data_IF_209291012428
#
_entry.id   IF_209291012428
#
_cell.length_a   1.000
_cell.length_b   1.000
_cell.length_c   1.000
_cell.angle_alpha   90.00
_cell.angle_beta   90.00
_cell.angle_gamma   90.00
#
_symmetry.space_group_name_H-M   'P 1'
#
loop_
_entity.id
_entity.type
_entity.pdbx_description
1 polymer ?
#
# COMPACT_ATOMS: atom_id res chain seq x y z
N UNK A 1 -17.27 33.27 13.23
CA UNK A 1 -17.95 31.81 12.82
C UNK A 1 -16.64 31.72 11.46
N UNK A 2 -15.51 30.82 11.41
CA UNK A 2 -14.91 30.87 10.92
C UNK A 2 -15.47 29.86 9.91
N UNK A 3 -15.60 30.43 7.95
CA UNK A 3 -16.03 29.65 7.39
C UNK A 3 -15.59 28.19 7.35
N UNK A 4 -16.80 27.53 6.02
CA UNK A 4 -16.13 26.07 5.74
C UNK A 4 -14.66 26.24 5.48
N UNK A 5 -13.75 25.49 5.79
CA UNK A 5 -12.05 25.08 5.04
C UNK A 5 -12.73 25.21 3.82
N UNK A 6 -11.44 25.92 3.12
CA UNK A 6 -11.30 25.60 1.34
C UNK A 6 -10.22 24.78 1.16
N UNK A 7 -10.50 23.65 0.61
CA UNK A 7 -9.80 22.68 -0.18
C UNK A 7 -9.11 22.95 -1.30
N UNK A 8 -8.16 23.13 -1.83
CA UNK A 8 -7.29 23.04 -3.37
C UNK A 8 -7.01 21.34 -3.47
N UNK A 9 -7.46 21.39 -4.56
CA UNK A 9 -7.10 20.09 -5.02
C UNK A 9 -5.82 20.11 -5.76
N UNK A 10 -4.43 19.41 -5.69
CA UNK A 10 -3.36 19.20 -6.29
C UNK A 10 -2.70 17.79 -6.84
N UNK A 11 -2.38 18.26 -8.50
CA UNK A 11 -2.27 17.06 -8.95
C UNK A 11 -1.61 16.89 -10.04
N UNK A 12 -0.35 16.20 -10.13
CA UNK A 12 0.59 16.16 -11.73
C UNK A 12 -0.46 15.35 -12.28
N UNK A 13 -0.15 15.51 -13.97
CA UNK A 13 -0.78 14.71 -15.04
C UNK A 13 0.39 14.34 -16.02
N UNK A 14 0.02 13.73 -16.70
CA UNK A 14 0.35 13.18 -18.33
C UNK A 14 -0.27 12.04 -19.10
N UNK A 15 -0.44 12.14 -19.88
CA UNK A 15 -1.78 10.85 -20.53
C UNK A 15 -2.45 10.33 -19.78
N UNK A 16 -3.38 10.95 -18.76
CA UNK A 16 -4.18 10.25 -18.05
C UNK A 16 -5.76 10.31 -18.20
N UNK A 17 -5.81 10.50 -19.88
CA UNK A 17 -7.54 10.73 -20.19
C UNK A 17 -8.33 9.73 -19.81
N UNK A 18 -7.78 8.26 -19.41
CA UNK A 18 -8.61 6.65 -19.59
C UNK A 18 -9.43 6.67 -18.09
N UNK A 19 -8.63 7.38 -17.17
CA UNK A 19 -8.66 7.13 -15.43
C UNK A 19 -8.91 8.89 -14.73
N UNK A 20 -8.30 9.93 -15.14
CA UNK A 20 -8.72 11.61 -14.92
C UNK A 20 -9.96 11.78 -14.45
N UNK A 21 -11.26 11.48 -15.52
CA UNK A 21 -12.37 11.70 -15.41
C UNK A 21 -13.21 11.32 -13.46
N UNK A 22 -12.97 9.65 -13.95
CA UNK A 22 -13.38 9.31 -12.68
C UNK A 22 -12.63 10.01 -10.53
N UNK A 23 -11.47 10.36 -11.19
CA UNK A 23 -10.85 10.92 -10.14
C UNK A 23 -11.58 12.24 -10.32
N UNK A 24 -11.24 13.14 -11.32
CA UNK A 24 -12.39 14.61 -10.69
C UNK A 24 -13.16 14.49 -10.34
N UNK A 25 -14.85 13.84 -11.00
CA UNK A 25 -15.75 13.27 -10.52
C UNK A 25 -16.04 13.14 -9.15
N UNK A 26 -14.99 12.61 -8.40
CA UNK A 26 -15.09 11.58 -6.82
C UNK A 26 -14.63 12.57 -6.26
N UNK A 27 -14.08 14.20 -6.74
CA UNK A 27 -13.80 15.26 -5.53
C UNK A 27 -14.44 16.66 -5.97
N UNK A 28 -15.11 16.83 -7.39
CA UNK A 28 -15.47 17.55 -7.66
C UNK A 28 -16.43 18.98 -6.59
N UNK A 29 -17.40 18.14 -5.77
CA UNK A 29 -17.87 18.59 -4.96
C UNK A 29 -17.28 18.91 -3.53
N UNK A 30 -16.18 18.39 -3.61
CA UNK A 30 -15.40 18.17 -2.05
C UNK A 30 -14.31 19.64 -1.60
N UNK A 31 -13.55 19.80 -3.37
CA UNK A 31 -12.86 21.06 -3.64
C UNK A 31 -13.03 22.32 -4.10
N UNK A 32 -12.29 23.67 -3.69
CA UNK A 32 -13.03 24.62 -4.06
C UNK A 32 -12.49 25.16 -5.42
N UNK A 33 -11.44 24.20 -5.61
CA UNK A 33 -10.41 24.96 -6.72
C UNK A 33 -9.41 23.11 -6.74
N UNK A 34 -9.42 23.42 -8.28
CA UNK A 34 -8.51 22.49 -8.77
C UNK A 34 -7.08 22.44 -9.73
N UNK A 35 -5.84 22.77 -9.21
CA UNK A 35 -4.59 22.91 -9.60
C UNK A 35 -3.93 21.87 -10.11
N UNK A 36 -3.96 21.52 -11.72
CA UNK A 36 -3.60 20.23 -12.29
C UNK A 36 -2.36 20.97 -13.03
N UNK A 37 -1.03 20.22 -12.48
CA UNK A 37 -0.23 20.66 -13.37
C UNK A 37 0.63 19.34 -14.50
N UNK A 38 0.47 19.56 -15.63
CA UNK A 38 0.07 18.64 -17.17
C UNK A 38 1.85 18.98 -17.79
N UNK A 39 2.52 18.06 -17.35
CA UNK A 39 4.33 17.68 -17.71
C UNK A 39 3.76 17.37 -19.09
N UNK A 40 3.39 17.48 -19.99
CA UNK A 40 3.04 17.49 -21.72
C UNK A 40 2.51 15.80 -21.96
N UNK A 41 1.14 15.97 -21.89
CA UNK A 41 -0.03 15.35 -21.95
C UNK A 41 -0.15 15.41 -23.90
N UNK A 42 -0.60 14.82 -24.61
CA UNK A 42 -0.52 14.72 -26.00
C UNK A 42 -2.10 13.84 -26.67
N UNK A 43 -2.81 13.61 -25.26
CA UNK A 43 -4.24 12.96 -25.48
C UNK A 43 -5.14 14.20 -24.85
N UNK A 44 -6.39 13.60 -24.45
CA UNK A 44 -7.39 14.46 -24.21
C UNK A 44 -7.20 14.41 -22.55
N UNK A 45 -6.13 14.51 -22.18
CA UNK A 45 -6.28 14.75 -20.54
C UNK A 45 -6.29 16.20 -19.98
N UNK A 46 -6.00 17.72 -20.78
CA UNK A 46 -6.08 18.64 -20.51
C UNK A 46 -7.42 19.16 -20.86
N UNK A 47 -7.82 17.91 -21.52
CA UNK A 47 -9.66 18.94 -22.28
C UNK A 47 -10.47 18.75 -21.12
N UNK A 48 -10.18 17.13 -20.47
CA UNK A 48 -10.72 16.80 -19.26
C UNK A 48 -10.49 17.60 -17.92
N UNK A 49 -9.53 17.76 -17.89
CA UNK A 49 -9.16 18.79 -16.54
C UNK A 49 -10.00 20.25 -17.00
N UNK A 50 -10.33 21.00 -17.99
CA UNK A 50 -11.10 21.60 -18.07
C UNK A 50 -12.51 21.90 -18.25
N UNK A 51 -13.34 20.81 -18.52
CA UNK A 51 -14.25 20.92 -18.12
C UNK A 51 -14.77 20.52 -17.04
N UNK A 52 -13.90 20.23 -15.32
CA UNK A 52 -14.13 20.02 -14.39
C UNK A 52 -13.68 21.40 -14.08
N UNK A 53 -13.66 22.44 -14.64
CA UNK A 53 -13.00 23.82 -14.10
C UNK A 53 -12.01 23.91 -13.71
N UNK A 54 -11.04 22.82 -13.85
CA UNK A 54 -9.58 22.81 -13.68
C UNK A 54 -8.38 24.03 -13.75
N UNK A 55 -7.98 24.64 -13.04
CA UNK A 55 -6.48 25.13 -13.24
C UNK A 55 -5.74 24.39 -14.26
N UNK A 56 -4.98 24.39 -15.19
CA UNK A 56 -4.26 23.92 -15.85
C UNK A 56 -3.21 24.57 -16.00
N UNK A 57 -1.82 24.10 -15.34
CA UNK A 57 -0.52 24.92 -15.66
C UNK A 57 0.37 23.68 -16.41
N UNK A 58 0.67 24.50 -17.65
CA UNK A 58 1.73 23.80 -18.27
C UNK A 58 3.34 23.78 -17.54
N UNK A 59 4.19 22.09 -17.78
CA UNK A 59 5.65 22.49 -16.39
C UNK A 59 6.24 21.66 -17.49
N UNK A 60 7.57 21.76 -17.79
CA UNK A 60 7.95 21.12 -18.80
C UNK A 60 8.70 20.11 -17.92
N UNK A 61 8.85 18.93 -18.27
CA UNK A 61 9.00 17.71 -17.61
C UNK A 61 10.60 17.42 -17.61
N UNK A 62 11.18 17.79 -16.34
CA UNK A 62 12.68 17.73 -15.55
C UNK A 62 13.40 16.22 -15.03
N UNK A 63 12.59 15.33 -15.20
CA UNK A 63 12.60 13.99 -14.46
C UNK A 63 12.80 14.34 -13.04
N UNK A 64 11.68 14.64 -12.13
CA UNK A 64 11.34 14.98 -11.04
C UNK A 64 10.18 15.78 -10.89
N UNK A 65 9.39 14.58 -9.89
CA UNK A 65 8.10 14.65 -9.47
C UNK A 65 7.88 15.50 -8.56
N UNK A 66 8.53 15.64 -7.70
CA UNK A 66 8.57 16.43 -6.40
C UNK A 66 8.66 17.96 -6.67
N UNK A 67 9.43 18.39 -7.66
CA UNK A 67 9.45 19.66 -8.37
C UNK A 67 7.97 19.43 -9.17
N UNK A 68 7.33 19.02 -9.89
CA UNK A 68 6.26 19.32 -10.77
C UNK A 68 5.11 19.44 -9.85
N UNK A 69 4.87 18.74 -8.29
CA UNK A 69 4.08 18.75 -7.25
C UNK A 69 4.02 20.06 -6.39
N UNK A 70 5.61 20.49 -6.46
CA UNK A 70 6.15 21.54 -5.67
C UNK A 70 5.50 23.17 -6.05
N UNK A 71 5.62 23.23 -7.84
CA UNK A 71 5.25 24.41 -9.37
C UNK A 71 3.67 24.02 -8.80
N UNK A 72 2.96 22.95 -8.20
CA UNK A 72 1.23 23.18 -7.85
C UNK A 72 0.87 23.86 -6.53
N UNK A 73 1.73 23.33 -5.84
CA UNK A 73 1.50 23.57 -4.34
C UNK A 73 1.63 24.91 -4.46
N UNK A 74 3.07 25.86 -4.65
CA UNK A 74 2.69 27.25 -5.48
C UNK A 74 1.54 27.89 -5.89
N UNK A 75 0.68 27.12 -6.45
CA UNK A 75 -0.58 27.87 -6.95
C UNK A 75 -1.85 28.03 -6.16
N UNK A 76 -1.85 27.00 -4.66
CA UNK A 76 -3.21 26.14 -4.10
C UNK A 76 -3.76 27.81 -3.14
N UNK A 77 -4.26 28.19 -3.38
CA UNK A 77 -4.69 29.14 -2.09
C UNK A 77 -5.98 29.36 -1.23
N UNK A 78 -6.33 27.91 -1.04
CA UNK A 78 -7.03 26.98 0.04
C UNK A 78 -6.04 26.89 1.21
N UNK A 79 -7.20 26.71 2.13
CA UNK A 79 -6.40 26.30 3.76
C UNK A 79 -5.93 25.24 3.71
N UNK A 80 -6.45 24.03 2.86
CA UNK A 80 -5.53 22.81 2.81
C UNK A 80 -5.41 22.44 1.59
N UNK A 81 -4.18 21.67 1.31
CA UNK A 81 -3.84 20.89 -0.08
C UNK A 81 -4.48 19.36 0.17
N UNK A 82 -5.60 19.25 -0.53
CA UNK A 82 -5.30 17.32 -1.00
C UNK A 82 -4.82 17.21 -2.78
N UNK A 83 -3.83 15.98 -1.81
CA UNK A 83 -3.08 15.80 -3.23
C UNK A 83 -3.65 14.57 -3.70
N UNK A 84 -3.55 13.90 -4.99
CA UNK A 84 -3.97 12.70 -5.56
C UNK A 84 -3.43 12.59 -6.76
N UNK A 85 -3.25 11.22 -7.03
CA UNK A 85 -2.96 10.90 -8.48
C UNK A 85 -4.30 10.87 -9.58
N UNK A 86 -3.85 10.49 -10.74
CA UNK A 86 -5.09 10.47 -11.68
C UNK A 86 -5.58 9.26 -11.68
N UNK A 87 -4.64 8.31 -11.44
CA UNK A 87 -5.20 6.55 -11.43
C UNK A 87 -6.21 6.35 -9.71
N UNK A 88 -6.26 7.47 -8.76
CA UNK A 88 -7.02 7.33 -7.73
C UNK A 88 -8.51 7.80 -7.75
N UNK A 89 -9.45 7.40 -6.75
CA UNK A 89 -10.81 7.70 -6.49
C UNK A 89 -11.26 7.94 -5.51
N UNK A 90 -11.49 9.22 -4.58
CA UNK A 90 -12.00 9.26 -3.47
C UNK A 90 -13.41 8.88 -2.82
N UNK A 91 -13.75 7.71 -1.80
CA UNK A 91 -15.11 7.11 -1.79
C UNK A 91 -16.32 8.37 -1.48
N UNK A 92 -17.17 8.55 -2.10
CA UNK A 92 -18.20 9.71 -2.53
C UNK A 92 -18.45 9.69 -1.32
N UNK A 93 -18.88 8.66 0.02
CA UNK A 93 -19.41 9.17 0.96
C UNK A 93 -18.74 9.43 2.24
N UNK A 94 -17.50 9.62 1.90
CA UNK A 94 -16.35 9.97 2.86
C UNK A 94 -16.19 11.58 2.34
N UNK A 95 -15.66 11.68 1.04
CA UNK A 95 -16.10 12.88 0.62
C UNK A 95 -16.82 14.51 1.15
N UNK A 96 -17.86 13.40 1.20
CA UNK A 96 -19.23 14.44 1.81
C UNK A 96 -18.65 15.02 3.37
N UNK A 97 -17.89 14.58 3.63
CA UNK A 97 -17.55 14.56 5.72
C UNK A 97 -16.69 15.25 5.52
N UNK A 98 -15.23 15.35 4.74
CA UNK A 98 -13.97 15.49 4.90
C UNK A 98 -13.98 17.08 5.21
N UNK A 99 -15.23 18.14 4.71
CA UNK A 99 -15.23 19.35 5.28
C UNK A 99 -15.55 19.70 6.95
N UNK A 100 -16.82 18.64 7.18
CA UNK A 100 -17.03 18.85 8.39
C UNK A 100 -15.49 18.54 9.49
N UNK A 101 -15.22 16.92 9.09
CA UNK A 101 -13.98 16.53 9.45
C UNK A 101 -12.58 17.50 10.36
N UNK A 102 -12.71 18.61 9.18
CA UNK A 102 -11.64 19.78 9.17
C UNK A 102 -11.69 20.88 9.77
N UNK A 103 -13.19 21.11 10.12
CA UNK A 103 -13.89 22.36 10.95
C UNK A 103 -12.92 22.26 12.54
N UNK A 104 -12.54 23.14 13.31
CA UNK A 104 -11.61 23.43 14.11
C UNK A 104 -10.48 22.49 14.26
N UNK A 105 -10.07 22.09 13.30
CA UNK A 105 -8.98 21.24 13.71
C UNK A 105 -7.54 21.90 13.70
N UNK A 106 -6.63 21.45 14.85
CA UNK A 106 -5.74 22.29 14.94
C UNK A 106 -4.36 21.71 14.61
N UNK A 107 -4.27 20.11 14.11
CA UNK A 107 -3.67 19.47 13.03
C UNK A 107 -3.31 19.69 12.36
N UNK A 108 -1.64 20.12 11.51
CA UNK A 108 -0.96 20.66 10.13
C UNK A 108 -1.21 19.44 9.15
N UNK A 109 -1.48 18.14 9.70
CA UNK A 109 -1.10 16.71 8.53
C UNK A 109 -2.10 15.85 8.55
N UNK A 110 -2.85 15.25 8.61
CA UNK A 110 -3.61 14.01 8.24
C UNK A 110 -3.34 13.10 7.37
N UNK A 111 -3.34 11.78 7.81
CA UNK A 111 -3.33 10.88 7.29
C UNK A 111 -4.66 10.04 6.22
N UNK A 112 -5.14 9.98 5.27
CA UNK A 112 -5.98 9.53 4.83
C UNK A 112 -5.85 7.69 4.24
N UNK A 113 -6.89 7.00 4.54
CA UNK A 113 -6.87 5.72 4.28
C UNK A 113 -6.92 5.59 2.62
N UNK A 114 -5.57 4.70 1.95
CA UNK A 114 -5.54 4.64 0.78
C UNK A 114 -5.78 2.78 0.81
N UNK A 115 -6.63 2.44 -0.35
CA UNK A 115 -6.70 0.60 -0.46
C UNK A 115 -5.79 0.96 -2.19
N UNK A 116 -5.03 0.03 -2.15
CA UNK A 116 -4.43 -0.49 -3.52
C UNK A 116 -4.97 -1.26 -3.86
N UNK A 117 -5.52 -1.41 -5.30
CA UNK A 117 -5.77 -2.74 -6.18
C UNK A 117 -4.80 -3.10 -6.87
N UNK A 118 -4.49 -4.43 -6.90
CA UNK A 118 -3.43 -5.30 -7.55
C UNK A 118 -4.19 -6.15 -8.45
N UNK A 119 -3.52 -6.65 -9.53
CA UNK A 119 -3.99 -7.79 -10.71
C UNK A 119 -4.55 -7.24 -11.80
N UNK A 120 -5.45 -8.31 -12.33
CA UNK A 120 -6.85 -8.17 -13.17
C UNK A 120 -7.71 -7.31 -12.82
N UNK A 121 -8.48 -7.61 -12.00
CA UNK A 121 -9.86 -6.90 -11.73
C UNK A 121 -10.04 -6.37 -9.98
N UNK A 122 -10.53 -5.64 -10.14
CA UNK A 122 -10.98 -4.78 -8.32
C UNK A 122 -11.28 -5.93 -7.89
N UNK A 123 -10.36 -6.48 -6.91
CA UNK A 123 -10.73 -7.89 -5.72
C UNK A 123 -10.35 -6.97 -4.43
N UNK A 124 -11.60 -6.36 -3.34
CA UNK A 124 -11.40 -5.77 -2.16
C UNK A 124 -10.28 -6.69 -0.94
N UNK A 125 -10.53 -8.27 -1.68
CA UNK A 125 -9.81 -9.36 -0.93
C UNK A 125 -8.03 -9.47 -1.06
N UNK A 126 -8.08 -8.71 -2.32
CA UNK A 126 -6.50 -8.96 -2.35
C UNK A 126 -5.74 -7.51 -2.50
N UNK A 127 -6.39 -6.52 -2.03
CA UNK A 127 -5.97 -5.20 -1.99
C UNK A 127 -5.13 -5.05 -0.73
N UNK A 128 -4.29 -3.91 -1.14
CA UNK A 128 -3.22 -3.62 -0.16
C UNK A 128 -3.72 -2.68 1.03
N UNK A 129 -3.91 -2.19 1.95
CA UNK A 129 -4.37 -1.10 2.77
C UNK A 129 -3.13 -0.10 3.42
N UNK A 130 -3.11 1.08 3.62
CA UNK A 130 -2.43 2.13 4.27
C UNK A 130 -2.47 3.44 4.44
N UNK A 131 -2.29 3.99 5.77
CA UNK A 131 -2.82 5.27 5.80
C UNK A 131 -1.20 6.01 5.09
N UNK A 132 -1.66 6.73 4.18
CA UNK A 132 -1.02 8.20 3.83
C UNK A 132 -0.92 9.63 3.70
N UNK A 133 -0.04 10.27 3.75
CA UNK A 133 0.08 11.70 3.80
C UNK A 133 -0.78 12.75 2.70
N UNK A 134 -2.20 12.84 3.07
CA UNK A 134 -2.77 12.93 1.52
C UNK A 134 -3.23 14.51 1.95
N UNK A 135 -3.72 15.01 2.98
CA UNK A 135 -4.13 15.87 3.22
C UNK A 135 -3.07 17.17 4.23
N UNK A 136 -3.10 18.19 3.99
CA UNK A 136 -2.21 19.16 4.88
C UNK A 136 -2.24 20.69 4.75
N UNK A 137 -2.04 21.39 5.73
CA UNK A 137 -2.26 22.88 5.60
C UNK A 137 -1.61 23.43 4.71
N UNK A 138 -2.29 24.49 4.06
CA UNK A 138 -1.62 25.22 2.86
C UNK A 138 -0.83 26.76 3.52
N UNK A 139 0.57 26.57 2.89
CA UNK A 139 1.58 28.10 3.41
C UNK A 139 2.08 27.56 4.97
N UNK A 140 2.24 26.51 5.29
CA UNK A 140 3.07 26.44 6.47
C UNK A 140 4.55 25.84 6.21
N UNK A 141 5.01 25.72 4.40
CA UNK A 141 6.14 25.15 4.29
C UNK A 141 6.22 23.74 3.99
N UNK A 142 5.24 22.65 3.94
CA UNK A 142 4.96 21.30 3.09
C UNK A 142 5.65 21.69 1.66
N UNK A 143 6.61 20.61 1.36
CA UNK A 143 6.93 20.60 0.16
C UNK A 143 7.09 19.02 0.12
N UNK A 144 7.45 18.39 -1.30
CA UNK A 144 7.79 17.31 -1.59
C UNK A 144 9.23 17.42 -1.87
N UNK A 145 9.64 16.24 -1.36
CA UNK A 145 11.25 15.71 -1.59
C UNK A 145 11.31 14.76 -2.36
N UNK A 146 12.31 14.26 -2.99
CA UNK A 146 12.91 13.79 -3.78
C UNK A 146 12.12 13.17 -5.30
N UNK A 147 12.99 12.98 -6.42
CA UNK A 147 13.24 12.76 -7.74
C UNK A 147 11.77 11.75 -8.24
N UNK A 148 11.95 11.02 -7.48
CA UNK A 148 10.95 9.62 -7.43
C UNK A 148 10.49 8.86 -6.13
N UNK A 149 8.95 8.82 -6.14
CA UNK A 149 8.40 8.34 -4.80
C UNK A 149 8.75 9.78 -3.68
N UNK A 150 8.28 11.02 -4.12
CA UNK A 150 8.42 11.77 -3.37
C UNK A 150 7.53 12.07 -2.40
N UNK A 151 7.71 12.35 -1.29
CA UNK A 151 7.33 12.40 -0.12
C UNK A 151 7.32 13.83 1.00
N UNK A 152 7.08 13.85 1.68
CA UNK A 152 6.83 15.39 2.29
C UNK A 152 7.40 15.73 3.22
N UNK A 153 8.10 16.95 3.50
CA UNK A 153 9.08 17.65 4.48
C UNK A 153 8.69 17.60 5.70
N UNK A 154 8.03 16.00 6.43
CA UNK A 154 6.84 16.50 7.42
C UNK A 154 8.10 16.57 9.01
N UNK A 155 9.11 15.73 8.73
CA UNK A 155 10.07 16.17 10.06
C UNK A 155 10.61 17.93 10.04
N UNK A 156 10.41 18.63 8.96
CA UNK A 156 11.39 19.76 8.67
C UNK A 156 10.22 20.72 9.20
N UNK A 157 8.50 20.41 8.57
CA UNK A 157 7.38 21.66 9.00
C UNK A 157 7.34 20.87 10.30
N UNK A 158 7.10 19.93 10.98
CA UNK A 158 6.81 19.12 12.32
C UNK A 158 7.70 18.91 13.22
N UNK A 159 8.66 19.74 13.71
CA UNK A 159 9.84 18.67 13.96
C UNK A 159 9.35 18.77 15.29
N UNK A 160 8.78 18.87 16.32
CA UNK A 160 8.10 18.00 17.45
C UNK A 160 7.35 16.82 17.94
N UNK A 161 7.31 16.67 16.22
CA UNK A 161 6.17 15.11 15.78
C UNK A 161 7.20 14.01 16.28
N UNK A 162 6.45 13.64 17.95
CA UNK A 162 7.73 12.29 18.34
C UNK A 162 6.56 10.96 18.36
N UNK A 163 7.51 9.99 18.16
CA UNK A 163 7.12 8.69 18.09
C UNK A 163 5.46 8.49 18.98
N UNK A 164 5.14 9.74 20.05
CA UNK A 164 4.15 9.32 21.08
C UNK A 164 3.02 10.36 20.18
N UNK A 165 3.56 11.24 19.41
CA UNK A 165 2.17 11.90 18.52
C UNK A 165 2.27 11.47 17.48
N UNK A 166 1.01 10.37 17.23
CA UNK A 166 0.81 9.90 15.80
C UNK A 166 -0.09 11.08 15.22
N UNK A 167 0.24 11.19 13.58
CA UNK A 167 -0.75 11.72 12.74
C UNK A 167 -1.63 10.90 12.38
N UNK A 168 -2.93 12.09 12.63
CA UNK A 168 -4.26 11.13 13.11
C UNK A 168 -4.88 10.72 11.60
N UNK A 169 -4.93 9.70 11.26
CA UNK A 169 -6.12 9.39 10.14
C UNK A 169 -7.38 9.17 10.27
N UNK A 170 -8.00 9.67 9.31
CA UNK A 170 -8.84 10.57 8.80
C UNK A 170 -9.94 9.35 8.39
N UNK A 171 -10.88 8.91 8.95
CA UNK A 171 -11.75 8.07 8.64
C UNK A 171 -12.41 8.22 7.12
N UNK A 172 -11.63 8.35 6.00
CA UNK A 172 -11.81 8.68 4.77
C UNK A 172 -11.13 7.91 3.65
N UNK A 173 -11.59 7.41 2.84
CA UNK A 173 -10.58 6.50 1.71
C UNK A 173 -10.68 6.80 0.43
N UNK A 174 -9.53 6.87 -0.44
CA UNK A 174 -9.37 6.69 -1.54
C UNK A 174 -8.69 5.39 -2.01
N UNK A 175 -8.84 5.22 -3.72
CA UNK A 175 -9.22 3.85 -4.17
C UNK A 175 -7.81 4.03 -5.05
N UNK A 176 -7.15 3.33 -4.93
CA UNK A 176 -6.09 3.55 -5.76
C UNK A 176 -5.53 2.23 -6.88
N UNK A 177 -6.24 2.54 -8.31
CA UNK A 177 -6.12 1.27 -9.04
C UNK A 177 -4.45 1.72 -9.86
N UNK A 178 -3.70 2.24 -9.87
CA UNK A 178 -2.57 2.11 -10.25
C UNK A 178 -1.48 0.80 -10.61
N UNK A 179 -1.89 0.41 -9.81
CA UNK A 179 -0.90 -0.59 -9.56
C UNK A 179 -2.26 -2.32 -10.20
N UNK A 180 -2.95 -1.84 -10.63
CA UNK A 180 -3.45 -3.18 -11.36
C UNK A 180 -2.99 -3.50 -12.61
N UNK A 181 -2.73 -4.66 -13.31
CA UNK A 181 -2.21 -4.74 -14.40
C UNK A 181 -2.32 -4.02 -15.79
N UNK A 182 -3.74 -3.67 -16.00
CA UNK A 182 -4.39 -2.71 -17.09
C UNK A 182 -3.63 -1.13 -16.76
N UNK A 183 -3.02 -0.76 -15.65
CA UNK A 183 -2.32 0.72 -15.89
C UNK A 183 -0.62 0.14 -15.81
N UNK A 184 0.03 -0.68 -15.03
CA UNK A 184 0.83 -0.92 -15.17
C UNK A 184 2.43 -1.14 -16.43
N UNK A 185 0.84 -1.83 -17.26
CA UNK A 185 2.03 -2.18 -18.81
C UNK A 185 2.18 -0.89 -20.30
N UNK A 186 1.03 -0.14 -19.65
CA UNK A 186 1.05 0.91 -20.54
C UNK A 186 1.96 2.17 -20.62
N UNK A 187 2.69 2.19 -19.67
CA UNK A 187 3.29 3.41 -19.72
C UNK A 187 5.10 3.76 -19.42
N UNK A 188 5.41 1.97 -20.05
CA UNK A 188 7.06 1.58 -19.63
C UNK A 188 7.47 2.25 -17.80
N UNK A 189 6.07 2.40 -17.13
CA UNK A 189 6.63 2.66 -15.34
C UNK A 189 7.50 2.09 -15.14
N UNK A 190 8.26 0.71 -15.43
CA UNK A 190 9.46 -0.11 -14.36
C UNK A 190 10.46 0.72 -14.85
N UNK A 191 10.94 1.12 -16.73
CA UNK A 191 12.38 0.77 -17.08
C UNK A 191 12.24 2.59 -16.57
N UNK A 192 11.45 3.75 -16.34
CA UNK A 192 11.59 4.75 -16.43
C UNK A 192 11.89 4.93 -14.58
N UNK A 193 11.41 4.42 -14.01
CA UNK A 193 11.70 4.53 -12.71
C UNK A 193 12.61 4.04 -12.31
N UNK A 194 13.21 2.68 -12.57
CA UNK A 194 14.53 2.30 -12.47
C UNK A 194 15.66 3.25 -12.77
N UNK A 195 15.60 3.96 -14.29
CA UNK A 195 16.28 4.89 -14.45
C UNK A 195 16.60 6.04 -13.38
N UNK A 196 15.68 6.41 -13.31
CA UNK A 196 15.31 7.55 -12.17
C UNK A 196 15.62 7.01 -10.80
N UNK A 197 15.54 5.92 -10.43
CA UNK A 197 16.45 5.26 -8.50
C UNK A 197 18.06 5.36 -9.27
N UNK A 198 18.32 4.67 -10.44
CA UNK A 198 20.18 5.13 -10.54
C UNK A 198 20.65 5.72 -10.59
N UNK A 199 20.07 7.01 -11.56
CA UNK A 199 20.57 7.73 -11.49
C UNK A 199 20.45 8.51 -9.51
N UNK A 200 19.64 8.43 -9.04
CA UNK A 200 19.95 8.89 -7.71
C UNK A 200 20.70 8.20 -6.50
N UNK A 201 20.53 6.83 -6.57
CA UNK A 201 21.33 5.81 -6.52
C UNK A 201 23.09 6.30 -6.45
N UNK A 202 23.68 7.27 -7.45
CA UNK A 202 24.93 7.08 -8.15
C UNK A 202 25.36 8.39 -6.95
N UNK A 203 24.06 9.15 -6.34
CA UNK A 203 24.95 10.51 -5.51
C UNK A 203 24.91 9.65 -4.36
N UNK A 204 26.42 10.82 -3.81
CA UNK A 204 26.95 9.67 -2.02
C UNK A 204 25.89 10.19 -1.10
N UNK A 205 25.20 11.04 -1.26
CA UNK A 205 24.07 11.25 -0.20
C UNK A 205 22.64 10.51 -0.06
N UNK A 206 22.81 9.98 -1.14
CA UNK A 206 21.44 9.53 -1.50
C UNK A 206 20.54 8.40 0.25
N UNK A 207 19.48 8.89 -0.22
CA UNK A 207 18.35 8.41 1.25
C UNK A 207 18.56 6.90 0.82
N UNK A 208 18.35 5.99 1.83
CA UNK A 208 18.55 4.64 2.03
C UNK A 208 17.14 4.20 1.20
N UNK A 209 16.44 4.74 1.32
CA UNK A 209 14.73 4.69 0.85
C UNK A 209 14.82 4.76 -1.08
N UNK A 210 15.59 4.66 -1.47
CA UNK A 210 16.16 4.73 -2.46
C UNK A 210 16.38 3.10 -3.03
N UNK A 211 17.02 2.25 -2.43
CA UNK A 211 17.85 1.15 -2.31
C UNK A 211 16.15 0.44 -2.02
N UNK A 212 15.36 0.75 -1.05
CA UNK A 212 13.75 0.65 -1.08
C UNK A 212 12.74 0.80 -2.35
N UNK A 213 13.07 1.59 -2.67
CA UNK A 213 12.16 1.72 -4.24
C UNK A 213 13.10 0.92 -5.37
N UNK A 214 13.83 0.72 -5.41
CA UNK A 214 14.38 0.03 -6.75
C UNK A 214 14.21 -1.78 -5.89
N UNK A 215 14.18 -1.94 -4.86
CA UNK A 215 13.76 -3.59 -4.38
C UNK A 215 12.53 -3.60 -5.19
N UNK A 216 11.56 -2.77 -4.59
CA UNK A 216 10.26 -2.43 -5.06
C UNK A 216 9.52 -3.07 -6.42
N UNK A 217 10.67 -2.17 -6.97
CA UNK A 217 10.59 -1.85 -8.77
C UNK A 217 10.52 -3.89 -8.99
N UNK A 218 11.96 -4.02 -8.63
CA UNK A 218 12.14 -5.21 -8.80
C UNK A 218 11.59 -6.41 -8.43
N UNK A 219 10.54 -6.56 -7.23
CA UNK A 219 9.71 -7.08 -7.28
C UNK A 219 8.58 -7.18 -7.75
N UNK A 220 8.00 -5.98 -8.25
CA UNK A 220 7.17 -6.40 -9.55
C UNK A 220 7.24 -6.88 -10.38
N UNK A 221 8.82 -7.44 -11.19
CA UNK A 221 8.87 -8.15 -11.84
C UNK A 221 9.59 -9.50 -11.63
N UNK A 222 9.65 -9.77 -10.31
CA UNK A 222 9.88 -10.58 -9.71
C UNK A 222 11.28 -11.35 -9.65
N UNK A 223 12.22 -10.73 -9.87
CA UNK A 223 13.90 -10.59 -9.78
C UNK A 223 13.73 -10.63 -8.38
N UNK A 224 13.75 -11.58 -7.53
CA UNK A 224 13.74 -12.03 -6.47
C UNK A 224 15.23 -11.84 -5.65
N UNK A 225 16.23 -11.98 -6.50
CA UNK A 225 17.69 -12.03 -5.92
C UNK A 225 18.21 -9.87 -5.80
N UNK A 226 17.62 -9.66 -7.05
CA UNK A 226 18.04 -8.10 -6.91
C UNK A 226 16.77 -7.34 -5.58
N UNK A 227 15.78 -7.80 -5.53
CA UNK A 227 15.10 -7.25 -4.56
C UNK A 227 15.30 -7.74 -3.00
N UNK A 228 15.86 -8.74 -3.07
CA UNK A 228 16.61 -9.42 -1.76
C UNK A 228 17.67 -8.47 -1.60
N UNK A 229 18.92 -8.26 -2.49
CA UNK A 229 19.94 -7.52 -2.41
C UNK A 229 19.60 -5.97 -1.79
N UNK A 230 18.58 -5.13 -2.65
CA UNK A 230 18.32 -3.98 -2.33
C UNK A 230 17.62 -3.71 -1.02
N UNK A 231 16.69 -4.37 -0.49
CA UNK A 231 15.67 -4.30 0.46
C UNK A 231 16.99 -4.37 1.87
N UNK A 232 17.90 -5.35 1.81
CA UNK A 232 18.96 -5.36 2.73
C UNK A 232 20.16 -4.33 2.92
N UNK A 233 20.13 -4.05 1.45
CA UNK A 233 20.83 -2.22 1.47
C UNK A 233 20.37 -1.17 2.19
N UNK A 234 19.11 -1.37 1.75
CA UNK A 234 18.30 -0.24 2.62
C UNK A 234 18.00 -0.56 4.01
N UNK A 235 17.64 -1.65 4.53
CA UNK A 235 18.18 -1.64 5.86
C UNK A 235 19.32 -1.42 6.63
N UNK A 236 20.61 -1.91 5.68
CA UNK A 236 21.91 -1.46 6.68
C UNK A 236 21.75 0.15 6.47
N UNK A 237 21.36 0.67 5.46
CA UNK A 237 21.27 2.37 5.10
C UNK A 237 21.09 3.47 6.41
N UNK A 238 19.25 2.55 6.75
CA UNK A 238 19.05 3.22 7.63
C UNK A 238 19.28 3.09 9.32
N UNK A 239 20.01 1.72 9.29
CA UNK A 239 20.79 1.48 10.44
C UNK A 239 22.17 2.42 10.65
N UNK A 240 23.14 2.51 9.59
CA UNK A 240 24.01 3.58 9.31
C UNK A 240 23.65 4.88 9.57
N UNK A 241 22.76 5.22 9.02
CA UNK A 241 22.29 6.53 9.73
C UNK A 241 21.62 6.87 10.87
N UNK A 242 21.41 5.68 11.71
CA UNK A 242 20.92 5.73 13.03
C UNK A 242 19.88 5.96 13.08
N UNK A 243 18.57 5.45 11.96
CA UNK A 243 17.19 5.62 12.25
C UNK A 243 16.84 3.92 11.80
N UNK A 244 15.16 4.23 12.25
CA UNK A 244 14.54 2.56 12.54
C UNK A 244 14.39 2.17 10.85
N UNK A 245 14.41 1.20 10.86
CA UNK A 245 14.28 0.61 8.95
C UNK A 245 12.52 0.37 8.89
N UNK A 246 11.79 1.20 7.63
CA UNK A 246 10.86 1.01 7.99
C UNK A 246 10.25 -0.35 7.59
N UNK A 247 8.74 -0.41 8.60
CA UNK A 247 7.94 -1.35 8.94
C UNK A 247 7.80 -2.04 7.21
N UNK A 248 7.81 -1.11 5.84
CA UNK A 248 8.07 -1.43 4.83
C UNK A 248 9.01 -2.50 4.23
N UNK A 249 10.07 -2.31 5.01
CA UNK A 249 11.39 -3.24 4.31
C UNK A 249 11.27 -4.35 4.84
N UNK A 250 10.72 -4.39 5.76
CA UNK A 250 10.83 -6.04 6.58
C UNK A 250 9.20 -6.94 5.78
N UNK A 251 8.40 -6.51 5.59
CA UNK A 251 7.40 -6.84 4.60
C UNK A 251 7.83 -7.34 3.21
N UNK A 252 8.50 -6.32 2.69
CA UNK A 252 9.34 -6.63 0.83
C UNK A 252 10.03 -8.07 1.51
N UNK A 253 11.42 -7.88 2.14
CA UNK A 253 12.08 -9.29 2.89
C UNK A 253 11.54 -10.35 2.68
N UNK A 254 10.79 -10.17 3.87
CA UNK A 254 9.66 -11.69 4.41
C UNK A 254 8.60 -12.25 3.27
N UNK A 255 8.09 -11.16 2.62
CA UNK A 255 7.26 -11.64 1.17
C UNK A 255 7.94 -12.22 0.20
N UNK A 256 9.23 -11.53 0.00
CA UNK A 256 10.60 -12.27 -0.82
C UNK A 256 10.80 -13.74 -0.76
N UNK A 257 11.31 -13.91 0.72
CA UNK A 257 11.66 -15.15 1.26
C UNK A 257 10.62 -16.43 1.16
N UNK A 258 9.50 -15.82 1.09
CA UNK A 258 8.75 -16.97 1.30
C UNK A 258 8.21 -17.30 -0.11
N UNK A 259 8.01 -16.43 -0.93
CA UNK A 259 7.89 -16.53 -2.53
C UNK A 259 8.84 -17.60 -3.01
N UNK A 260 9.73 -17.51 -2.88
CA UNK A 260 11.03 -18.25 -3.24
C UNK A 260 10.85 -19.88 -2.03
N UNK A 261 10.12 -20.04 -1.27
CA UNK A 261 10.00 -20.92 -0.27
C UNK A 261 11.20 -20.96 0.42
N UNK A 262 12.18 -19.94 0.72
CA UNK A 262 12.99 -19.96 1.99
C UNK A 262 12.99 -19.66 3.18
N UNK A 263 11.99 -20.34 3.96
CA UNK A 263 11.97 -20.97 4.88
C UNK A 263 13.34 -20.28 5.95
N UNK A 264 14.29 -21.07 5.71
CA UNK A 264 15.36 -21.12 6.23
C UNK A 264 16.56 -19.84 6.56
N UNK A 265 16.02 -18.77 5.49
CA UNK A 265 16.69 -17.66 5.23
C UNK A 265 15.64 -16.44 5.82
N UNK A 266 14.76 -17.11 6.09
CA UNK A 266 13.50 -15.82 6.49
C UNK A 266 14.10 -16.50 8.25
N UNK A 267 14.29 -17.78 9.18
CA UNK A 267 14.11 -17.84 10.37
C UNK A 267 15.73 -17.98 10.95
N UNK A 268 16.06 -17.05 11.78
CA UNK A 268 15.01 -16.68 13.00
C UNK A 268 14.92 -15.53 12.96
N UNK A 269 15.12 -14.82 11.54
CA UNK A 269 15.43 -13.22 11.05
C UNK A 269 14.32 -12.26 11.40
N UNK A 270 13.33 -13.36 11.51
CA UNK A 270 11.39 -12.45 11.15
C UNK A 270 11.25 -12.13 12.59
N UNK A 271 11.87 -13.02 14.22
CA UNK A 271 11.43 -12.88 14.99
C UNK A 271 12.02 -10.92 15.53
N UNK A 272 13.20 -10.60 14.89
CA UNK A 272 13.43 -9.23 15.24
C UNK A 272 12.49 -8.10 14.35
N UNK A 273 11.85 -8.61 13.50
CA UNK A 273 11.39 -7.88 12.93
C UNK A 273 9.47 -7.89 13.78
N UNK A 274 9.40 -8.76 14.06
CA UNK A 274 8.16 -8.76 15.08
C UNK A 274 8.44 -7.70 16.00
N UNK A 275 9.96 -7.58 17.19
CA UNK A 275 10.47 -6.71 18.20
C UNK A 275 10.14 -5.58 18.02
N UNK A 276 10.34 -5.11 16.76
CA UNK A 276 10.53 -3.93 16.02
C UNK A 276 8.92 -3.29 16.24
N UNK A 277 7.97 -4.17 14.99
CA UNK A 277 6.87 -4.08 14.73
C UNK A 277 5.72 -5.22 15.39
N UNK A 278 5.42 -4.73 16.88
CA UNK A 278 4.72 -6.05 17.03
C UNK A 278 3.36 -5.87 16.75
N UNK A 279 2.71 -4.97 16.49
CA UNK A 279 1.26 -4.95 15.98
C UNK A 279 1.03 -4.44 14.49
N UNK A 280 2.05 -5.23 13.66
CA UNK A 280 2.04 -5.63 12.29
C UNK A 280 1.65 -6.58 11.61
N UNK A 281 0.54 -6.82 11.77
CA UNK A 281 0.00 -8.32 11.33
C UNK A 281 0.76 -9.32 10.17
N UNK A 282 0.65 -8.30 9.79
CA UNK A 282 1.59 -9.31 8.06
C UNK A 282 2.44 -9.78 8.47
N UNK A 283 3.71 -9.56 9.72
CA UNK A 283 4.81 -10.42 9.82
C UNK A 283 4.66 -11.09 10.79
N UNK A 284 3.25 -11.31 11.43
CA UNK A 284 2.88 -12.32 12.28
C UNK A 284 2.32 -13.51 11.34
N UNK A 285 1.53 -12.94 10.03
CA UNK A 285 1.32 -14.22 8.64
C UNK A 285 2.26 -14.59 8.73
N UNK A 286 3.49 -13.83 8.42
CA UNK A 286 4.56 -14.43 7.52
C UNK A 286 5.28 -15.52 8.55
N UNK A 287 5.47 -15.13 9.32
CA UNK A 287 6.25 -15.93 10.43
C UNK A 287 5.16 -17.08 10.71
N UNK A 288 3.92 -17.29 10.67
CA UNK A 288 3.17 -18.67 10.61
C UNK A 288 3.49 -19.55 9.26
N UNK A 289 3.60 -18.66 8.29
CA UNK A 289 3.39 -19.23 6.82
C UNK A 289 5.26 -20.02 6.90
N UNK A 290 6.11 -19.55 7.57
CA UNK A 290 7.31 -19.91 7.93
C UNK A 290 7.83 -21.24 8.46
N UNK A 291 6.47 -21.09 9.58
CA UNK A 291 6.50 -22.43 10.51
C UNK A 291 5.99 -23.11 9.93
N UNK A 292 5.20 -23.09 9.04
CA UNK A 292 4.27 -24.48 8.32
C UNK A 292 4.99 -24.88 7.21
N UNK A 293 6.13 -23.62 6.29
CA UNK A 293 6.89 -24.43 5.34
C UNK A 293 7.91 -25.42 5.86
N UNK A 294 8.28 -24.83 7.20
CA UNK A 294 9.19 -26.01 7.75
C UNK A 294 8.75 -26.61 9.13
N UNK A 295 7.06 -27.18 8.72
CA UNK A 295 6.52 -28.36 9.04
C UNK A 295 6.18 -28.38 10.47
N UNK A 296 6.54 -27.54 11.31
CA UNK A 296 5.78 -26.86 12.95
C UNK A 296 4.57 -26.21 12.81
N UNK A 297 3.55 -27.35 12.50
CA UNK A 297 2.40 -27.02 12.22
C UNK A 297 1.40 -26.71 13.93
N UNK A 298 2.24 -27.11 14.93
CA UNK A 298 1.57 -26.80 16.20
C UNK A 298 1.76 -25.42 16.46
N UNK A 299 3.23 -25.05 16.59
CA UNK A 299 3.86 -23.79 16.83
C UNK A 299 3.08 -22.26 15.08
N UNK A 300 2.90 -22.95 14.14
CA UNK A 300 2.11 -22.27 13.03
C UNK A 300 0.84 -21.77 14.12
N UNK A 301 -0.05 -22.62 13.90
CA UNK A 301 -1.34 -22.48 14.47
C UNK A 301 -1.40 -21.75 15.52
N UNK A 302 -0.41 -21.26 16.83
CA UNK A 302 -0.73 -20.46 17.54
C UNK A 302 -0.61 -19.32 17.40
N UNK A 303 0.60 -19.20 15.96
CA UNK A 303 1.16 -17.72 15.07
C UNK A 303 -0.38 -17.45 14.48
N UNK A 304 -0.69 -17.85 13.50
CA UNK A 304 -2.44 -17.64 13.17
C UNK A 304 -3.22 -17.49 14.27
N UNK A 305 -3.50 -18.12 15.12
CA UNK A 305 -4.38 -17.76 16.09
C UNK A 305 -4.01 -15.87 16.57
N UNK A 306 -3.19 -16.02 16.64
CA UNK A 306 -2.60 -14.28 16.92
C UNK A 306 -2.68 -13.09 16.31
N UNK A 307 -2.92 -13.82 14.81
CA UNK A 307 -3.06 -12.96 13.41
C UNK A 307 -4.44 -12.47 13.93
N UNK A 308 -5.47 -13.37 14.39
CA UNK A 308 -6.95 -13.27 14.47
C UNK A 308 -7.10 -12.42 15.59
N UNK A 309 -6.26 -12.73 16.64
CA UNK A 309 -6.26 -11.42 17.95
C UNK A 309 -5.66 -10.09 17.44
N UNK A 310 -4.96 -10.07 16.36
CA UNK A 310 -4.54 -8.71 16.25
C UNK A 310 -5.32 -8.23 15.23
N UNK A 311 -6.31 -8.81 14.35
CA UNK A 311 -6.80 -8.27 13.31
C UNK A 311 -6.07 -7.28 12.13
N UNK A 312 -7.21 -6.51 11.70
CA UNK A 312 -6.82 -5.79 10.23
C UNK A 312 -6.66 -4.50 10.58
N UNK A 313 -6.68 -3.57 11.83
CA UNK A 313 -7.08 -2.19 11.96
C UNK A 313 -6.20 -1.42 11.86
N UNK A 314 -4.86 -2.12 12.18
CA UNK A 314 -3.42 -1.24 11.93
C UNK A 314 -3.38 -0.71 10.55
N UNK A 315 -4.13 0.31 9.87
CA UNK A 315 -3.24 0.51 8.47
C UNK A 315 -2.16 1.72 8.36
N UNK A 316 -1.36 1.84 9.67
CA UNK A 316 -0.21 2.70 9.55
C UNK A 316 1.04 1.67 8.80
N UNK A 317 0.59 0.61 9.02
CA UNK A 317 1.39 -0.13 7.84
C UNK A 317 0.93 -0.69 6.97
N UNK A 318 1.45 -1.24 5.59
CA UNK A 318 1.45 -1.82 4.29
C UNK A 318 0.46 -2.77 4.34
N UNK A 319 -0.23 -3.27 4.91
CA UNK A 319 -1.00 -4.57 5.70
C UNK A 319 -1.97 -5.14 4.08
N UNK A 320 -1.92 -6.49 3.86
CA UNK A 320 -2.48 -6.90 2.99
C UNK A 320 -3.88 -7.35 3.54
N UNK A 321 -5.36 -7.06 3.35
CA UNK A 321 -6.37 -7.35 3.68
C UNK A 321 -6.39 -8.91 3.54
N UNK A 322 -6.74 -8.80 4.82
CA UNK A 322 -7.33 -10.63 5.30
C UNK A 322 -5.90 -11.45 6.11
N UNK A 323 -4.94 -10.46 6.17
CA UNK A 323 -3.50 -11.13 7.08
C UNK A 323 -3.95 -11.45 8.46
N UNK A 324 -5.23 -10.55 9.12
CA UNK A 324 -6.05 -10.70 10.36
C UNK A 324 -7.09 -11.41 10.17
N UNK A 325 -7.21 -11.60 9.40
CA UNK A 325 -8.62 -12.57 8.83
C UNK A 325 -8.81 -14.35 8.26
N UNK A 326 -9.01 -14.27 7.34
CA UNK A 326 -9.21 -14.93 6.09
C UNK A 326 -8.15 -15.55 5.94
N UNK A 327 -6.97 -15.07 5.49
CA UNK A 327 -5.41 -15.58 5.42
C UNK A 327 -5.06 -16.80 6.60
N UNK A 328 -4.96 -15.76 7.89
CA UNK A 328 -4.81 -16.94 8.78
C UNK A 328 -5.99 -18.20 9.01
N UNK A 329 -6.83 -17.76 8.57
CA UNK A 329 -7.95 -19.30 9.09
C UNK A 329 -7.33 -20.15 7.48
N UNK A 330 -7.19 -19.82 6.28
CA UNK A 330 -6.76 -20.30 5.32
C UNK A 330 -5.65 -21.42 5.72
N UNK A 331 -4.67 -20.31 6.27
CA UNK A 331 -3.48 -21.50 6.84
C UNK A 331 -3.33 -22.05 7.59
N UNK A 332 -4.12 -22.20 8.51
CA UNK A 332 -5.07 -22.97 9.45
C UNK A 332 -5.35 -24.10 9.05
N UNK A 333 -6.30 -23.82 8.36
CA UNK A 333 -6.46 -25.02 7.43
C UNK A 333 -5.80 -26.20 7.11
N UNK A 334 -4.22 -25.54 6.02
CA UNK A 334 -3.27 -25.78 5.51
C UNK A 334 -2.57 -26.81 6.60
N UNK A 335 -2.33 -26.19 8.23
CA UNK A 335 -1.56 -26.97 8.79
C UNK A 335 -2.26 -27.62 9.80
N UNK A 336 -3.82 -27.91 10.24
CA UNK A 336 -4.59 -29.03 9.99
C UNK A 336 -4.48 -29.98 9.30
N UNK A 337 -4.52 -30.11 7.79
CA UNK A 337 -4.34 -30.98 7.32
C UNK A 337 -2.95 -31.66 7.22
N UNK A 338 -1.70 -30.91 7.55
CA UNK A 338 -0.55 -31.40 7.83
C UNK A 338 -0.69 -32.28 9.36
N UNK A 339 -1.52 -32.01 10.37
CA UNK A 339 -1.70 -32.89 11.01
C UNK A 339 -2.64 -34.02 11.02
N UNK A 340 -3.32 -34.42 9.95
CA UNK A 340 -3.83 -35.06 9.44
C UNK A 340 -5.55 -34.63 9.94
N UNK A 341 -5.68 -33.42 10.66
CA UNK A 341 -6.90 -33.28 11.07
C UNK A 341 -8.04 -32.51 10.12
N UNK A 342 -8.51 -33.52 9.50
CA UNK A 342 -9.48 -33.29 7.89
C UNK A 342 -10.64 -32.40 8.21
N UNK A 343 -11.18 -32.56 9.61
CA UNK A 343 -12.64 -31.94 10.18
C UNK A 343 -12.46 -30.61 10.49
N UNK A 344 -11.05 -30.39 11.15
CA UNK A 344 -10.40 -28.81 11.89
C UNK A 344 -10.12 -27.80 10.26
N UNK A 345 -9.45 -28.37 9.37
CA UNK A 345 -8.97 -28.33 7.86
C UNK A 345 -10.35 -27.57 7.37
N UNK A 346 -11.35 -28.69 7.48
CA UNK A 346 -13.06 -28.19 6.46
C UNK A 346 -13.15 -26.88 6.86
N UNK A 347 -13.63 -26.99 8.96
CA UNK A 347 -13.81 -25.88 9.26
C UNK A 347 -13.26 -24.46 8.95
N UNK A 348 -11.72 -24.59 8.60
CA UNK A 348 -10.87 -23.70 9.31
C UNK A 348 -11.30 -22.90 7.54
N UNK A 349 -11.05 -23.46 6.28
CA UNK A 349 -11.35 -23.03 4.71
C UNK A 349 -12.77 -22.67 5.05
N UNK A 350 -13.84 -22.96 5.80
CA UNK A 350 -15.41 -22.77 5.15
C UNK A 350 -15.24 -21.48 6.76
N UNK A 351 -14.30 -20.98 7.78
CA UNK A 351 -14.35 -20.10 8.29
C UNK A 351 -13.69 -18.79 7.23
N UNK A 352 -12.99 -19.32 6.21
CA UNK A 352 -12.17 -18.39 5.78
C UNK A 352 -12.91 -18.11 4.13
N UNK A 353 -14.01 -18.60 3.82
CA UNK A 353 -15.09 -18.36 3.04
C UNK A 353 -16.16 -17.95 3.17
N UNK A 354 -16.56 -17.65 4.70
CA UNK A 354 -17.59 -16.84 5.12
C UNK A 354 -16.91 -15.61 5.31
N UNK A 355 -15.97 -15.48 5.56
CA UNK A 355 -15.06 -14.23 5.52
C UNK A 355 -14.94 -13.11 4.05
N UNK A 356 -14.16 -14.09 2.97
CA UNK A 356 -14.34 -13.55 1.86
C UNK A 356 -14.45 -14.94 1.05
N UNK A 357 -15.63 -14.88 0.17
CA UNK A 357 -16.38 -15.89 -0.65
C UNK A 357 -15.66 -15.90 -1.67
N UNK A 358 -15.08 -14.92 -2.35
CA UNK A 358 -14.48 -15.27 -3.29
C UNK A 358 -12.93 -15.97 -3.40
N UNK A 359 -12.37 -16.43 -2.17
CA UNK A 359 -10.55 -16.33 -1.99
C UNK A 359 -10.69 -18.08 -2.25
N UNK A 360 -9.92 -17.74 -3.49
CA UNK A 360 -9.58 -19.07 -4.51
C UNK A 360 -8.72 -19.97 -3.53
N UNK A 361 -7.83 -19.67 -2.86
CA UNK A 361 -6.82 -21.10 -2.40
C UNK A 361 -7.71 -21.96 -1.14
N UNK A 362 -9.00 -21.48 -0.49
CA UNK A 362 -9.57 -21.89 0.64
C UNK A 362 -10.98 -22.48 -0.47
N UNK A 363 -11.18 -22.34 -1.54
CA UNK A 363 -11.83 -22.71 -2.39
C UNK A 363 -11.34 -24.35 -2.65
N UNK A 364 -10.86 -24.07 -3.52
CA UNK A 364 -9.50 -25.04 -4.12
C UNK A 364 -9.16 -26.19 -3.01
N UNK A 365 -8.88 -25.60 -1.56
CA UNK A 365 -8.50 -26.45 -0.35
C UNK A 365 -9.38 -27.60 -0.54
N UNK A 366 -10.58 -26.90 0.06
CA UNK A 366 -11.98 -27.32 0.03
C UNK A 366 -12.43 -28.40 -0.78
N UNK A 367 -12.23 -28.31 -2.34
CA UNK A 367 -12.66 -29.06 -2.98
C UNK A 367 -11.66 -30.49 -3.25
N UNK A 368 -10.43 -30.38 -3.10
CA UNK A 368 -9.47 -31.04 -3.05
C UNK A 368 -9.90 -31.88 -1.74
N UNK A 369 -10.45 -31.65 -0.06
CA UNK A 369 -10.27 -32.74 0.42
C UNK A 369 -11.70 -33.51 0.58
N UNK A 370 -12.61 -33.12 -0.58
CA UNK A 370 -14.06 -33.39 -0.86
C UNK A 370 -13.57 -34.75 -1.77
N UNK A 371 -12.83 -34.35 -3.02
CA UNK A 371 -12.92 -35.14 -3.74
C UNK A 371 -12.11 -36.46 -3.00
N UNK A 372 -11.26 -36.32 -2.33
CA UNK A 372 -10.67 -37.32 -1.22
C UNK A 372 -11.06 -37.89 -0.57
N UNK A 373 -12.17 -37.84 0.06
CA UNK A 373 -13.13 -38.35 0.78
C UNK A 373 -13.96 -38.96 -0.18
N UNK A 374 -14.48 -38.53 -1.13
CA UNK A 374 -15.47 -39.56 -2.12
C UNK A 374 -14.99 -41.09 -2.70
N UNK A 375 -13.32 -40.44 -3.07
CA UNK A 375 -12.39 -41.79 -3.29
C UNK A 375 -12.47 -43.09 -2.42
N UNK A 376 -12.08 -42.23 -0.65
CA UNK A 376 -12.06 -43.30 -0.28
C UNK A 376 -13.03 -44.13 0.80
N UNK A 377 -14.27 -43.90 -0.03
CA UNK A 377 -15.67 -44.06 0.75
C UNK A 377 -15.92 -45.84 -0.46
N UNK A 378 -15.29 -45.61 -2.13
CA UNK A 378 -15.64 -46.14 -2.65
C UNK A 378 -15.50 -47.63 -2.32
N UNK A 379 -16.16 -48.62 -2.28
CA UNK A 379 -15.30 -50.18 -1.75
C UNK A 379 -15.38 -50.96 -3.05
N UNK A 380 -14.06 -51.25 -2.63
CA UNK A 380 -12.88 -52.08 -3.14
C UNK A 380 -14.19 -53.37 -3.93
N UNK A 381 -14.95 -53.39 -4.25
CA UNK A 381 -15.88 -54.97 -5.28
C UNK A 381 -14.91 -55.38 -6.23
N UNK A 382 -13.93 -56.36 -5.59
CA UNK A 382 -13.39 -57.32 -6.49
C UNK A 382 -13.67 -58.10 -5.43
#
# INVERSE_FOLDING_TARGET
>A
MSGAPKISLCMIVKNEEECLHKCLESVKDLVDEMIIVDTGSTDNTVEICKSFGAVVHSYEWQDNFAEARNFGLEKATGDWVLWMDADEEMNKEDSNKLKELLRGQEDSLFYIHLINYIGDEINEDDAFHIAHSRLFRNGIGFRFHFPIHETLNVEEVLPNLTEDLHIQILPVRIYHYGYMNEFTGRKNKFERNIQLLMKELEKEDHSPWIEYHLASEFSRIQEHEKTFKFVNLSIIGFLENHMMPPSLLYKLKYSTLISIGSAEGAWPGIEKAIEIYPDYVDLHLYKGIIQYLKKDYQRALVTFDHCLELGESNIRHLTLKGSGSFHAWYYKGLCYEGLGQVEEAVAAYQTALAMAENHAPAKEALEKLSSTTEVSLTPNNK
#
